data_IF_192174115413
#
_entry.id   IF_192174115413
#
_cell.length_a   1.000
_cell.length_b   1.000
_cell.length_c   1.000
_cell.angle_alpha   90.00
_cell.angle_beta   90.00
_cell.angle_gamma   90.00
#
_symmetry.space_group_name_H-M   'P 1'
#
loop_
_entity.id
_entity.type
_entity.pdbx_description
1 polymer ?
#
# COMPACT_ATOMS: atom_id res chain seq x y z
N UNK A 1 -59.71 -5.32 27.87
CA UNK A 1 -58.88 -6.00 26.35
C UNK A 1 -57.91 -4.81 25.93
N UNK A 2 -56.60 -3.78 25.97
CA UNK A 2 -56.18 -3.21 25.13
C UNK A 2 -54.40 -3.69 25.80
N UNK A 3 -54.02 -4.13 26.63
CA UNK A 3 -52.81 -4.39 27.12
C UNK A 3 -52.25 -5.38 25.88
N UNK A 4 -52.57 -6.26 25.12
CA UNK A 4 -51.69 -6.97 24.01
C UNK A 4 -51.10 -5.55 23.20
N UNK A 5 -52.15 -5.26 22.73
CA UNK A 5 -51.71 -3.76 21.93
C UNK A 5 -50.98 -2.79 22.01
N UNK A 6 -50.89 -2.86 23.46
CA UNK A 6 -49.46 -1.75 24.18
C UNK A 6 -48.47 -2.45 24.13
N UNK A 7 -48.25 -3.74 24.24
CA UNK A 7 -47.14 -4.32 24.79
C UNK A 7 -46.40 -5.08 23.15
N UNK A 8 -47.47 -4.97 22.34
CA UNK A 8 -46.83 -5.34 21.29
C UNK A 8 -46.47 -3.88 20.11
N UNK A 9 -46.71 -3.27 20.58
CA UNK A 9 -46.36 -1.58 19.66
C UNK A 9 -45.08 -1.24 20.27
N UNK A 10 -44.77 -1.50 21.99
CA UNK A 10 -43.65 -1.14 22.74
C UNK A 10 -42.66 -1.98 21.99
N UNK A 11 -43.18 -3.09 21.76
CA UNK A 11 -42.06 -3.94 21.38
C UNK A 11 -41.30 -4.37 19.51
N UNK A 12 -42.24 -3.37 18.83
CA UNK A 12 -41.90 -2.62 17.62
C UNK A 12 -41.02 -1.80 17.84
N UNK A 13 -41.57 -0.87 18.83
CA UNK A 13 -40.68 0.14 18.92
C UNK A 13 -39.00 -0.27 19.62
N UNK A 14 -38.89 -1.02 20.54
CA UNK A 14 -37.86 -1.27 20.90
C UNK A 14 -37.06 -1.89 19.73
N UNK A 15 -37.66 -3.01 18.85
CA UNK A 15 -36.98 -3.67 18.07
C UNK A 15 -36.56 -2.57 16.90
N UNK A 16 -36.86 -1.41 16.51
CA UNK A 16 -36.62 -0.45 15.63
C UNK A 16 -35.50 0.15 15.95
N UNK A 17 -35.73 1.07 17.12
CA UNK A 17 -34.41 1.48 18.34
C UNK A 17 -33.46 0.36 17.82
N UNK A 18 -33.34 -0.56 18.52
CA UNK A 18 -32.58 -1.38 18.35
C UNK A 18 -31.84 -1.69 16.79
N UNK A 19 -32.34 -1.64 15.97
CA UNK A 19 -32.16 -1.90 14.36
C UNK A 19 -31.38 -0.82 13.97
N UNK A 20 -31.67 0.25 14.66
CA UNK A 20 -31.03 1.85 14.14
C UNK A 20 -29.55 1.97 14.87
N UNK A 21 -29.40 1.17 16.31
CA UNK A 21 -28.37 1.13 16.69
C UNK A 21 -27.16 -0.13 16.07
N UNK A 22 -27.69 -1.09 15.74
CA UNK A 22 -26.78 -1.72 15.25
C UNK A 22 -26.59 -1.61 13.87
N UNK A 23 -27.39 -0.37 12.96
CA UNK A 23 -26.89 -0.05 11.48
C UNK A 23 -25.75 1.26 12.38
N UNK A 24 -26.26 1.55 13.61
CA UNK A 24 -24.87 3.37 13.30
C UNK A 24 -23.41 2.10 13.96
N UNK A 25 -23.71 1.48 14.67
CA UNK A 25 -22.59 0.30 14.93
C UNK A 25 -21.96 -0.29 14.30
N UNK A 26 -22.37 -0.85 12.87
CA UNK A 26 -21.99 -1.39 12.05
C UNK A 26 -21.23 -0.20 10.88
N UNK A 27 -22.12 0.65 10.65
CA UNK A 27 -21.44 1.86 10.09
C UNK A 27 -19.92 2.20 10.72
N UNK A 28 -19.91 2.37 11.98
CA UNK A 28 -19.05 2.73 12.45
C UNK A 28 -17.53 1.96 12.51
N UNK A 29 -17.93 0.43 12.67
CA UNK A 29 -16.74 -0.51 12.93
C UNK A 29 -16.44 -0.61 11.63
N UNK A 30 -17.39 -0.41 10.57
CA UNK A 30 -16.94 -0.63 9.03
C UNK A 30 -15.86 0.60 8.77
N UNK A 31 -16.23 1.82 8.98
CA UNK A 31 -15.01 3.43 8.68
C UNK A 31 -14.08 2.99 9.84
N UNK A 32 -13.75 2.40 10.73
CA UNK A 32 -12.91 2.20 11.97
C UNK A 32 -12.11 1.17 11.28
N UNK A 33 -12.35 0.08 10.72
CA UNK A 33 -11.91 -1.20 10.40
C UNK A 33 -11.37 -0.93 9.18
N UNK A 34 -11.95 0.63 7.86
CA UNK A 34 -11.57 1.00 6.93
C UNK A 34 -10.03 1.67 7.04
N UNK A 35 -10.09 2.47 7.62
CA UNK A 35 -9.19 3.52 8.54
C UNK A 35 -7.68 2.60 8.93
N UNK A 36 -7.91 1.58 9.63
CA UNK A 36 -6.91 0.76 10.34
C UNK A 36 -6.29 -0.29 9.49
N UNK A 37 -7.14 -0.50 8.17
CA UNK A 37 -6.76 -1.17 7.06
C UNK A 37 -5.31 -0.52 6.59
N UNK A 38 -6.00 0.81 6.46
CA UNK A 38 -5.48 2.02 5.04
C UNK A 38 -3.85 2.53 5.98
N UNK A 39 -4.19 2.51 7.14
CA UNK A 39 -2.88 3.12 8.48
C UNK A 39 -1.60 1.70 7.63
N UNK A 40 -2.73 0.32 8.26
CA UNK A 40 -1.53 -0.61 8.28
C UNK A 40 -0.50 -1.05 6.99
N UNK A 41 -1.82 -0.73 5.36
CA UNK A 41 -0.88 -0.82 4.35
C UNK A 41 -0.18 0.67 3.68
N UNK A 42 -0.43 1.36 4.50
CA UNK A 42 0.84 2.53 4.21
C UNK A 42 1.83 2.68 5.07
N UNK A 43 2.42 2.21 6.72
CA UNK A 43 3.40 1.75 6.91
C UNK A 43 4.20 0.83 6.67
N UNK A 44 3.48 -0.45 5.78
CA UNK A 44 3.57 -1.71 4.97
C UNK A 44 4.12 -0.91 3.60
N UNK A 45 3.56 -0.03 3.16
CA UNK A 45 4.14 0.61 1.82
C UNK A 45 5.44 1.46 2.01
N UNK A 46 5.77 1.99 3.01
CA UNK A 46 6.88 2.68 3.20
C UNK A 46 7.80 1.80 3.93
N UNK A 47 7.66 0.83 4.36
CA UNK A 47 8.98 -0.23 4.64
C UNK A 47 9.03 -0.89 3.69
N UNK A 48 8.35 -1.50 2.74
CA UNK A 48 8.90 -1.88 1.18
C UNK A 48 9.81 -1.19 0.55
N UNK A 49 9.35 0.43 0.44
CA UNK A 49 10.06 1.45 -0.52
C UNK A 49 10.89 1.69 0.18
N UNK A 50 11.22 1.78 1.46
CA UNK A 50 12.35 2.18 2.50
C UNK A 50 13.42 0.83 1.85
N UNK A 51 12.91 0.25 2.00
CA UNK A 51 14.03 -1.27 1.80
C UNK A 51 14.53 -1.47 0.86
N UNK A 52 13.73 -1.06 -0.90
CA UNK A 52 14.38 -0.94 -2.00
C UNK A 52 15.00 0.07 -2.55
N UNK A 53 14.51 1.20 -1.30
CA UNK A 53 15.65 2.35 -1.45
C UNK A 53 17.00 1.99 -0.95
N UNK A 54 17.02 1.48 -0.23
CA UNK A 54 18.57 0.82 0.33
C UNK A 54 19.38 -0.04 -0.93
N UNK A 55 18.63 -0.79 -1.16
CA UNK A 55 18.83 -1.46 -2.73
C UNK A 55 19.24 -1.12 -3.65
N UNK A 56 18.05 -0.27 -4.04
CA UNK A 56 18.89 0.53 -4.90
C UNK A 56 20.09 1.68 -4.88
N UNK A 57 20.54 1.86 -3.42
CA UNK A 57 21.96 2.61 -3.27
C UNK A 57 23.18 1.91 -3.05
N UNK A 58 22.50 0.66 -2.55
CA UNK A 58 23.65 -0.48 -2.26
C UNK A 58 24.39 -1.24 -4.25
N UNK A 59 23.27 -0.79 -5.16
CA UNK A 59 23.68 -1.62 -6.04
C UNK A 59 24.36 -0.43 -7.54
N UNK A 60 24.14 0.82 -6.68
CA UNK A 60 24.58 2.31 -7.43
C UNK A 60 25.81 2.46 -7.40
N UNK A 61 26.18 2.37 -6.25
CA UNK A 61 27.76 2.00 -5.41
C UNK A 61 28.77 1.34 -5.72
N UNK A 62 28.32 -0.15 -6.25
CA UNK A 62 28.86 -1.06 -6.75
C UNK A 62 29.51 -1.13 -8.37
N UNK A 63 29.40 0.40 -8.71
CA UNK A 63 30.50 0.15 -9.63
C UNK A 63 30.39 -0.83 -10.77
N UNK A 64 29.32 -1.64 -11.03
CA UNK A 64 28.76 -2.63 -11.43
C UNK A 64 28.91 -2.60 -12.90
N UNK A 65 29.35 -2.89 -14.12
CA UNK A 65 28.49 -2.76 -15.49
C UNK A 65 27.36 -2.92 -15.79
N UNK A 66 26.76 -4.38 -15.12
CA UNK A 66 25.61 -5.05 -15.09
C UNK A 66 25.41 -5.55 -14.12
N UNK A 67 23.98 -5.48 -12.95
CA UNK A 67 23.82 -6.65 -12.13
C UNK A 67 22.38 -6.52 -12.15
N UNK A 68 21.79 -7.47 -11.60
CA UNK A 68 20.36 -7.82 -11.26
C UNK A 68 20.04 -8.65 -10.24
N UNK A 69 19.33 -8.19 -8.94
CA UNK A 69 18.62 -8.20 -8.22
C UNK A 69 17.82 -8.79 -7.60
N UNK A 70 16.74 -9.58 -7.47
CA UNK A 70 15.68 -9.89 -7.16
C UNK A 70 15.01 -8.88 -5.79
N UNK A 71 13.97 -8.66 -6.24
CA UNK A 71 13.04 -7.53 -5.18
C UNK A 71 12.43 -8.82 -4.07
N UNK A 72 12.91 -9.09 -2.68
CA UNK A 72 12.53 -9.96 -1.45
C UNK A 72 11.23 -9.16 -1.62
N UNK A 73 10.16 -8.65 -1.99
CA UNK A 73 8.76 -7.68 -1.67
C UNK A 73 8.02 -8.32 -1.76
N UNK A 74 6.80 -8.36 -0.62
CA UNK A 74 5.40 -9.16 -1.13
C UNK A 74 5.02 -8.53 -2.44
N UNK A 75 4.60 -9.23 -2.53
CA UNK A 75 3.25 -9.58 -4.06
C UNK A 75 2.39 -8.29 -4.02
N UNK A 76 2.20 -8.16 -2.89
CA UNK A 76 0.57 -7.41 -2.39
C UNK A 76 0.75 -6.78 -1.23
N UNK A 77 0.39 -5.24 -1.32
CA UNK A 77 0.12 -4.56 -0.27
C UNK A 77 -1.64 -3.97 0.55
N UNK A 78 -1.56 -4.17 1.58
CA UNK A 78 -3.40 -4.47 2.00
C UNK A 78 -4.17 -5.26 0.80
N UNK A 79 -3.73 -6.45 1.10
CA UNK A 79 -4.29 -7.54 -0.39
C UNK A 79 -4.49 -6.80 -1.77
N UNK A 80 -3.72 -5.71 -2.48
CA UNK A 80 -3.87 -5.41 -3.77
C UNK A 80 -2.23 -5.51 -3.84
N UNK A 81 -2.07 -5.91 -5.46
CA UNK A 81 -0.80 -5.68 -6.21
C UNK A 81 -0.67 -4.31 -6.42
N UNK A 82 1.17 -3.95 -5.93
CA UNK A 82 1.15 -2.55 -6.06
C UNK A 82 2.62 -2.21 -7.35
N UNK A 83 2.57 -1.00 -8.01
CA UNK A 83 3.81 -0.78 -8.53
C UNK A 83 4.95 -0.17 -8.31
N UNK A 84 6.17 0.33 -8.21
CA UNK A 84 7.22 0.02 -8.23
C UNK A 84 7.81 1.46 -9.26
N UNK A 85 7.85 2.77 -8.89
CA UNK A 85 8.45 3.63 -9.98
C UNK A 85 9.65 4.21 -9.57
N UNK A 86 10.55 4.20 -9.91
CA UNK A 86 12.07 5.42 -10.23
C UNK A 86 11.69 6.26 -10.99
N UNK A 87 11.44 7.79 -10.23
CA UNK A 87 11.27 9.02 -11.52
C UNK A 87 12.59 9.60 -11.11
N UNK A 88 13.39 9.83 -12.60
CA UNK A 88 14.59 9.97 -12.91
C UNK A 88 14.39 11.62 -12.31
N UNK A 89 13.79 12.31 -12.77
CA UNK A 89 13.57 13.75 -12.60
C UNK A 89 13.47 14.26 -11.08
N UNK A 90 13.11 13.60 -10.59
CA UNK A 90 12.93 14.23 -8.93
C UNK A 90 13.42 13.36 -8.16
N UNK A 91 14.35 12.08 -8.46
CA UNK A 91 14.85 11.48 -7.84
C UNK A 91 14.45 10.65 -7.09
N UNK A 92 13.08 9.89 -6.69
CA UNK A 92 12.12 9.30 -6.21
C UNK A 92 11.74 8.22 -6.66
N UNK A 93 12.00 7.24 -5.54
CA UNK A 93 11.05 6.11 -5.46
C UNK A 93 9.41 6.28 -5.42
N UNK A 94 8.62 5.22 -5.91
CA UNK A 94 7.29 5.71 -5.60
C UNK A 94 6.92 4.46 -5.52
N UNK A 95 5.95 4.20 -4.63
CA UNK A 95 5.46 2.47 -4.11
C UNK A 95 3.56 3.25 -3.95
N UNK A 96 2.91 2.63 -5.16
CA UNK A 96 1.66 3.13 -5.33
C UNK A 96 0.94 1.56 -5.68
N UNK A 97 -0.46 1.42 -5.14
CA UNK A 97 -1.90 0.89 -5.12
C UNK A 97 -3.33 2.03 -5.19
N UNK A 98 -4.03 1.39 -5.54
CA UNK A 98 -5.50 1.70 -5.56
C UNK A 98 -5.84 2.40 -4.27
N UNK A 99 -5.02 2.20 -2.70
CA UNK A 99 -5.47 2.58 -1.30
C UNK A 99 -4.33 3.42 -0.84
N UNK A 100 -3.01 3.07 -1.15
CA UNK A 100 -1.66 3.96 -0.66
C UNK A 100 -0.46 4.03 -1.86
N UNK A 101 -0.10 5.42 -1.55
CA UNK A 101 0.87 6.09 -2.59
C UNK A 101 1.99 7.08 -1.39
N UNK A 102 3.19 5.80 -1.42
CA UNK A 102 4.69 6.52 -1.03
C UNK A 102 5.92 6.78 -1.46
N UNK A 103 6.20 8.04 -1.51
CA UNK A 103 7.37 8.59 -1.91
C UNK A 103 8.41 8.23 -0.83
N UNK A 104 9.33 8.16 -1.26
CA UNK A 104 10.62 7.70 -0.63
C UNK A 104 11.90 8.45 -1.58
N UNK A 105 12.54 9.64 -0.91
CA UNK A 105 13.68 10.32 -1.65
C UNK A 105 14.60 9.26 -2.02
N UNK A 106 15.07 9.34 -3.04
CA UNK A 106 16.76 8.79 -3.60
C UNK A 106 17.86 9.85 -3.83
N UNK A 107 18.98 9.46 -3.61
CA UNK A 107 20.42 10.18 -3.81
C UNK A 107 19.88 10.77 -4.71
N UNK A 108 20.40 12.24 -4.99
CA UNK A 108 20.73 12.80 -6.40
C UNK A 108 21.66 12.41 -7.26
N UNK A 109 22.65 11.83 -6.69
CA UNK A 109 24.08 11.35 -7.14
C UNK A 109 23.84 9.84 -7.94
N UNK A 110 22.28 9.35 -7.39
CA UNK A 110 22.29 7.76 -7.99
C UNK A 110 21.84 8.25 -9.28
N UNK A 111 22.72 7.62 -10.47
CA UNK A 111 22.36 7.15 -11.67
C UNK A 111 21.09 6.39 -11.95
N UNK A 112 20.12 6.78 -11.83
CA UNK A 112 18.79 6.47 -12.15
C UNK A 112 17.97 5.97 -13.96
N UNK A 113 17.32 5.38 -14.17
CA UNK A 113 16.38 5.44 -15.77
C UNK A 113 15.77 5.87 -15.43
N UNK A 114 14.70 6.17 -14.72
CA UNK A 114 13.01 6.22 -14.91
C UNK A 114 12.63 4.99 -15.44
N UNK A 115 11.58 4.34 -14.45
CA UNK A 115 11.29 2.81 -14.95
C UNK A 115 10.29 2.60 -13.83
N UNK A 116 9.76 1.47 -14.17
CA UNK A 116 8.44 1.25 -13.51
C UNK A 116 8.26 -0.59 -13.91
N UNK A 117 8.17 -1.34 -13.00
CA UNK A 117 7.69 -2.27 -12.42
C UNK A 117 6.22 -2.81 -11.76
N UNK A 118 5.77 -3.82 -11.85
CA UNK A 118 4.68 -4.53 -11.00
C UNK A 118 5.62 -5.34 -9.49
N UNK A 119 5.03 -5.56 -8.55
CA UNK A 119 5.37 -5.78 -7.38
C UNK A 119 5.93 -7.31 -7.50
N UNK A 120 5.19 -8.00 -8.85
CA UNK A 120 4.71 -9.54 -8.98
C UNK A 120 6.44 -9.37 -9.99
N UNK A 121 7.37 -10.50 -9.20
CA UNK A 121 8.53 -11.00 -9.97
C UNK A 121 9.45 -8.95 -10.65
N UNK A 122 9.47 -8.64 -9.15
CA UNK A 122 10.43 -7.02 -9.94
C UNK A 122 11.78 -7.19 -9.35
N UNK A 123 13.13 -7.06 -10.43
CA UNK A 123 14.11 -6.64 -9.89
C UNK A 123 14.61 -5.64 -10.41
N UNK A 124 15.61 -5.42 -9.37
CA UNK A 124 16.69 -4.32 -9.67
C UNK A 124 17.58 -4.41 -10.56
N UNK A 125 17.68 -3.87 -11.64
CA UNK A 125 18.53 -4.53 -12.59
C UNK A 125 19.47 -3.07 -12.91
N UNK A 126 20.81 -2.99 -12.74
CA UNK A 126 22.18 -1.60 -12.88
C UNK A 126 22.33 -2.11 -14.51
N UNK A 127 22.47 -1.48 -15.69
CA UNK A 127 22.64 -1.47 -17.33
C UNK A 127 23.72 -0.13 -17.40
N UNK A 128 24.95 -0.37 -17.75
CA UNK A 128 25.92 0.88 -17.65
C UNK A 128 26.13 1.61 -16.53
N UNK A 129 25.77 1.16 -15.62
CA UNK A 129 25.50 2.39 -14.04
C UNK A 129 24.71 2.45 -13.78
N UNK A 130 23.31 2.51 -14.85
CA UNK A 130 21.86 3.41 -14.52
C UNK A 130 21.05 2.02 -13.80
N UNK A 131 20.40 2.48 -12.90
CA UNK A 131 19.85 1.52 -12.17
C UNK A 131 18.15 1.45 -12.47
N UNK A 132 17.77 1.10 -12.85
CA UNK A 132 16.23 0.26 -13.45
C UNK A 132 15.49 -0.71 -12.52
N UNK A 133 14.00 -0.29 -12.48
CA UNK A 133 13.07 -1.66 -11.93
C UNK A 133 12.89 -2.22 -13.57
N UNK A 134 12.58 -3.37 -13.09
CA UNK A 134 11.87 -4.36 -13.79
C UNK A 134 11.09 -5.46 -13.64
N UNK A 135 10.25 -5.99 -14.39
CA UNK A 135 9.45 -6.70 -14.31
C UNK A 135 10.07 -8.59 -15.09
N UNK A 136 9.90 -9.46 -14.95
CA UNK A 136 10.52 -10.64 -15.90
C UNK A 136 9.52 -11.52 -15.72
#
# INVERSE_FOLDING_TARGET
>A
MNKGVSTTLEAIFLLSISSILIAIVLVSFYDVSSRVKNVSASEEAYSIASRIARDVYSLAVSNATYAKKELRIPHTIGGEQYTITLVNETHKLIVENKYVRVEVPLSPYLSIGGSQANSYMAYLVVNNGVVEVKNE
#
